data_IF_843493257287
#
_entry.id   IF_843493257287
#
_cell.length_a   1.000
_cell.length_b   1.000
_cell.length_c   1.000
_cell.angle_alpha   90.00
_cell.angle_beta   90.00
_cell.angle_gamma   90.00
#
_symmetry.space_group_name_H-M   'P 1'
#
loop_
_entity.id
_entity.type
_entity.pdbx_description
1 polymer ?
#
# COMPACT_ATOMS: atom_id res chain seq x y z
N UNK A 1 -11.14 1.56 18.69
CA UNK A 1 -11.78 1.19 17.63
C UNK A 1 -10.85 0.99 16.08
N UNK A 2 -10.59 2.44 15.68
CA UNK A 2 -10.27 2.91 14.62
C UNK A 2 -8.17 2.32 14.83
N UNK A 3 -7.80 2.59 15.44
CA UNK A 3 -6.14 2.02 15.50
C UNK A 3 -6.40 0.24 15.66
N UNK A 4 -7.50 -0.63 15.98
CA UNK A 4 -7.26 -1.99 16.18
C UNK A 4 -7.48 -2.12 14.59
N UNK A 5 -8.08 -1.76 13.83
CA UNK A 5 -8.66 -1.95 12.84
C UNK A 5 -6.98 -1.82 11.76
N UNK A 6 -6.36 -0.99 12.11
CA UNK A 6 -5.32 -0.60 11.32
C UNK A 6 -4.10 -1.30 11.39
N UNK A 7 -3.91 -1.95 13.03
CA UNK A 7 -2.86 -2.94 13.34
C UNK A 7 -3.46 -4.40 12.68
N UNK A 8 -4.95 -4.70 12.55
CA UNK A 8 -5.10 -6.06 11.86
C UNK A 8 -4.79 -6.07 10.44
N UNK A 9 -4.81 -5.00 9.83
CA UNK A 9 -4.77 -4.79 8.36
C UNK A 9 -3.02 -4.99 8.59
N UNK A 10 -2.01 -4.42 9.42
CA UNK A 10 -0.73 -4.43 9.03
C UNK A 10 0.08 -5.48 9.59
N UNK A 11 -0.96 -6.45 10.50
CA UNK A 11 -0.83 -7.71 10.69
C UNK A 11 -0.82 -8.93 9.33
N UNK A 12 -2.21 -8.92 9.12
CA UNK A 12 -2.59 -9.19 7.82
C UNK A 12 -1.77 -9.30 6.64
N UNK A 13 -0.88 -7.96 6.64
CA UNK A 13 0.30 -7.65 5.29
C UNK A 13 1.39 -8.06 5.43
N UNK A 14 1.17 -8.38 6.70
CA UNK A 14 3.17 -8.72 7.46
C UNK A 14 2.74 -10.31 7.20
N UNK A 15 1.98 -10.82 7.53
CA UNK A 15 1.88 -13.01 7.54
C UNK A 15 1.21 -13.35 6.42
N UNK A 16 0.88 -12.15 5.25
CA UNK A 16 0.15 -12.90 4.33
C UNK A 16 -0.71 -13.64 4.51
N UNK A 17 -1.76 -13.16 5.88
CA UNK A 17 -3.02 -14.29 6.46
C UNK A 17 -4.39 -13.18 6.25
N UNK A 18 -5.20 -13.77 5.62
CA UNK A 18 -6.45 -13.01 5.97
C UNK A 18 -6.98 -12.86 7.21
N UNK A 19 -7.82 -11.53 7.37
CA UNK A 19 -7.95 -10.84 8.32
C UNK A 19 -9.12 -11.59 9.60
N UNK A 20 -9.12 -11.72 10.74
CA UNK A 20 -9.87 -12.73 11.58
C UNK A 20 -10.82 -11.18 12.35
N UNK A 21 -11.90 -10.99 11.89
CA UNK A 21 -12.34 -9.82 12.33
C UNK A 21 -14.09 -10.01 12.45
N UNK A 22 -14.19 -10.53 13.55
CA UNK A 22 -15.69 -10.45 14.14
C UNK A 22 -16.83 -9.15 13.82
N UNK A 23 -16.85 -8.85 12.60
CA UNK A 23 -17.42 -7.55 12.19
C UNK A 23 -19.16 -7.71 12.15
N UNK A 24 -19.49 -8.42 11.84
CA UNK A 24 -20.37 -8.80 11.33
C UNK A 24 -21.74 -8.15 12.12
N UNK A 25 -21.47 -7.63 13.16
CA UNK A 25 -22.57 -6.97 13.58
C UNK A 25 -22.23 -5.08 14.24
N UNK A 26 -21.39 -4.94 13.48
CA UNK A 26 -21.07 -3.16 13.54
C UNK A 26 -21.32 -2.98 11.82
N UNK A 27 -22.49 -1.82 12.36
CA UNK A 27 -22.98 -1.55 11.04
C UNK A 27 -21.88 0.15 11.01
N UNK A 28 -21.35 -0.10 9.55
CA UNK A 28 -20.16 0.59 9.37
C UNK A 28 -20.31 1.35 8.10
N UNK A 29 -20.33 2.33 8.05
CA UNK A 29 -20.78 3.53 7.20
C UNK A 29 -19.86 2.96 6.02
N UNK A 30 -19.95 2.51 4.52
CA UNK A 30 -19.48 1.87 3.15
C UNK A 30 -20.00 2.77 2.36
N UNK A 31 -21.20 3.79 2.70
CA UNK A 31 -21.54 4.39 1.10
C UNK A 31 -20.33 5.25 0.90
N UNK A 32 -21.10 5.84 -0.17
CA UNK A 32 -20.07 6.89 -1.02
C UNK A 32 -20.77 8.13 -1.36
N UNK A 33 -21.91 8.80 -0.27
CA UNK A 33 -22.32 10.04 0.37
C UNK A 33 -21.51 10.85 0.83
N UNK A 34 -21.59 12.05 0.31
CA UNK A 34 -21.04 13.09 1.02
C UNK A 34 -21.06 13.09 2.69
N UNK A 35 -19.51 13.26 2.77
CA UNK A 35 -18.99 13.42 4.54
C UNK A 35 -17.85 13.85 4.44
N UNK A 36 -17.32 13.92 6.40
CA UNK A 36 -15.98 14.70 6.35
C UNK A 36 -15.30 14.07 5.78
N UNK A 37 -14.00 14.33 6.02
CA UNK A 37 -12.57 13.50 5.45
C UNK A 37 -12.49 12.31 6.32
N UNK A 38 -12.53 12.54 7.09
CA UNK A 38 -12.57 11.03 7.88
C UNK A 38 -13.11 9.94 8.01
N UNK A 39 -14.10 10.20 7.19
CA UNK A 39 -15.18 9.50 6.90
C UNK A 39 -14.97 8.30 5.52
N UNK A 40 -13.90 9.41 4.83
CA UNK A 40 -13.57 8.83 3.48
C UNK A 40 -12.70 8.17 3.63
N UNK A 41 -11.86 8.70 5.03
CA UNK A 41 -10.82 7.78 4.93
C UNK A 41 -10.70 6.16 5.82
N UNK A 42 -12.17 6.36 6.58
CA UNK A 42 -12.31 5.48 7.11
C UNK A 42 -12.88 4.32 6.14
N UNK A 43 -13.80 4.65 5.00
CA UNK A 43 -14.50 4.18 3.86
C UNK A 43 -13.25 3.55 3.12
N UNK A 44 -12.15 3.92 3.46
CA UNK A 44 -10.95 3.43 2.07
C UNK A 44 -10.12 2.07 3.24
N UNK A 45 -10.15 2.62 4.74
CA UNK A 45 -9.60 1.78 5.55
C UNK A 45 -10.54 0.36 5.44
N UNK A 46 -12.03 0.72 5.59
CA UNK A 46 -12.13 -0.84 5.58
C UNK A 46 -12.54 -1.28 4.70
N UNK A 47 -12.62 -0.70 3.34
CA UNK A 47 -12.20 -1.36 2.32
C UNK A 47 -11.06 -1.92 1.91
N UNK A 48 -9.75 -1.77 2.83
CA UNK A 48 -8.89 -2.35 2.79
C UNK A 48 -8.95 -4.29 3.36
N UNK A 49 -9.81 -4.18 4.44
CA UNK A 49 -10.14 -5.58 5.20
C UNK A 49 -10.56 -6.23 4.11
N UNK A 50 -11.50 -5.96 3.48
CA UNK A 50 -12.53 -6.50 2.48
C UNK A 50 -11.27 -7.34 1.05
N UNK A 51 -10.84 -5.81 0.67
CA UNK A 51 -9.54 -6.51 -0.31
C UNK A 51 -8.47 -7.82 0.66
N UNK A 52 -7.95 -7.66 1.73
CA UNK A 52 -7.29 -8.39 2.31
C UNK A 52 -7.78 -9.72 2.37
N UNK A 53 -9.23 -9.64 2.75
CA UNK A 53 -9.82 -10.81 2.98
C UNK A 53 -10.35 -11.55 1.46
N UNK A 54 -9.99 -11.31 0.50
CA UNK A 54 -10.43 -11.34 -0.87
C UNK A 54 -8.47 -11.90 -1.67
N UNK A 55 -7.65 -11.26 -0.73
CA UNK A 55 -6.47 -11.59 -1.53
C UNK A 55 -5.63 -12.51 -0.80
N UNK A 56 -5.97 -13.28 0.89
CA UNK A 56 -5.62 -14.04 1.97
C UNK A 56 -6.46 -15.18 1.71
N UNK A 57 -7.67 -14.85 1.44
CA UNK A 57 -8.76 -16.12 1.50
C UNK A 57 -8.64 -17.00 0.46
N UNK A 58 -9.47 -18.06 0.71
CA UNK A 58 -8.98 -19.72 -0.63
C UNK A 58 -9.71 -19.32 -1.66
N UNK A 59 -11.27 -19.17 -1.84
CA UNK A 59 -11.73 -18.84 -2.36
C UNK A 59 -11.35 -17.17 -3.25
N UNK A 60 -11.59 -17.12 -4.43
CA UNK A 60 -11.46 -15.86 -4.78
C UNK A 60 -12.14 -15.49 -6.77
N UNK A 61 -13.51 -15.21 -6.35
CA UNK A 61 -14.79 -15.56 -7.19
C UNK A 61 -14.10 -13.97 -8.19
N UNK A 62 -14.41 -14.10 -9.70
CA UNK A 62 -14.42 -13.07 -10.12
C UNK A 62 -15.02 -11.93 -9.83
N UNK A 63 -16.25 -12.49 -9.45
CA UNK A 63 -17.61 -11.00 -9.55
C UNK A 63 -16.91 -10.30 -7.91
N UNK A 64 -16.26 -10.68 -7.21
CA UNK A 64 -15.87 -10.36 -5.80
C UNK A 64 -14.86 -9.24 -6.28
N UNK A 65 -13.59 -9.59 -7.05
CA UNK A 65 -12.74 -8.89 -7.86
C UNK A 65 -13.34 -7.79 -8.34
N UNK A 66 -14.07 -7.94 -9.34
CA UNK A 66 -14.58 -6.72 -9.65
C UNK A 66 -15.63 -5.57 -9.03
N UNK A 67 -16.12 -6.43 -8.21
CA UNK A 67 -17.05 -5.09 -7.27
C UNK A 67 -15.58 -4.42 -6.49
N UNK A 68 -14.57 -4.94 -5.89
CA UNK A 68 -13.37 -3.99 -5.04
C UNK A 68 -12.98 -3.65 -5.92
N UNK A 69 -12.43 -3.94 -7.08
CA UNK A 69 -11.61 -2.94 -7.96
C UNK A 69 -12.93 -1.43 -8.44
N UNK A 70 -14.04 -1.79 -8.71
CA UNK A 70 -15.12 -0.71 -9.24
C UNK A 70 -15.44 0.20 -7.99
N UNK A 71 -15.48 -0.27 -6.57
CA UNK A 71 -15.69 0.04 -5.31
C UNK A 71 -14.21 1.36 -5.21
N UNK A 72 -12.77 0.80 -5.02
CA UNK A 72 -11.95 1.82 -5.21
C UNK A 72 -11.96 3.17 -5.99
N UNK A 73 -12.12 2.63 -7.48
CA UNK A 73 -12.23 3.47 -8.19
C UNK A 73 -13.65 4.54 -8.41
N UNK A 74 -14.77 3.67 -7.62
CA UNK A 74 -15.67 4.84 -7.67
C UNK A 74 -15.27 5.90 -5.84
N UNK A 75 -14.56 5.13 -4.95
CA UNK A 75 -14.10 6.17 -3.63
C UNK A 75 -13.13 6.80 -4.81
N UNK A 76 -12.33 6.32 -5.60
CA UNK A 76 -11.44 8.26 -5.82
C UNK A 76 -12.09 9.28 -6.68
N UNK A 77 -13.67 8.70 -7.60
CA UNK A 77 -14.13 9.59 -8.41
C UNK A 77 -14.47 10.06 -7.63
N UNK A 78 -15.28 10.22 -6.18
CA UNK A 78 -16.39 10.22 -5.34
C UNK A 78 -15.71 11.43 -4.19
N UNK A 79 -14.41 11.00 -3.65
CA UNK A 79 -14.09 11.69 -2.67
C UNK A 79 -13.99 13.24 -3.11
N UNK A 80 -14.02 14.17 -1.22
CA UNK A 80 -13.84 15.55 -1.85
C UNK A 80 -13.21 16.16 -2.66
N UNK A 81 -12.94 17.58 -2.83
CA UNK A 81 -11.88 18.20 -3.12
C UNK A 81 -10.73 18.09 -2.28
N UNK A 82 -10.94 17.95 -1.06
CA UNK A 82 -9.85 17.90 0.20
C UNK A 82 -8.55 16.83 -0.57
N UNK A 83 -9.19 15.71 -1.06
CA UNK A 83 -7.95 14.31 -1.24
C UNK A 83 -7.41 15.39 -2.36
N UNK A 84 -7.77 15.97 -2.96
CA UNK A 84 -6.88 16.79 -4.06
C UNK A 84 -5.06 17.29 -3.84
N UNK A 85 -4.04 16.10 -4.08
CA UNK A 85 -2.59 17.18 -2.96
C UNK A 85 -2.51 18.32 -3.33
N UNK A 86 -2.21 19.55 -2.33
CA UNK A 86 -1.68 20.68 -2.54
C UNK A 86 -0.56 20.71 -3.54
N UNK A 87 0.29 20.01 -3.18
CA UNK A 87 1.39 20.02 -4.57
C UNK A 87 1.91 19.04 -4.38
N UNK A 88 2.28 18.34 -5.95
CA UNK A 88 2.91 16.99 -6.27
C UNK A 88 4.17 17.66 -7.12
N UNK A 89 5.30 17.54 -6.76
CA UNK A 89 6.99 17.64 -7.13
C UNK A 89 7.32 16.79 -7.26
N UNK A 90 7.79 16.58 -8.51
CA UNK A 90 8.80 15.75 -8.85
C UNK A 90 10.27 15.35 -7.69
N UNK A 91 10.95 13.89 -7.96
CA UNK A 91 12.03 13.81 -6.71
C UNK A 91 12.75 15.11 -7.20
N UNK A 92 13.09 15.77 -6.10
CA UNK A 92 14.40 16.53 -6.29
C UNK A 92 16.14 15.43 -6.26
N UNK A 93 16.88 16.19 -6.41
CA UNK A 93 18.03 15.66 -7.50
C UNK A 93 18.49 14.63 -6.23
N UNK A 94 18.56 13.84 -6.15
CA UNK A 94 19.03 12.58 -5.47
C UNK A 94 18.25 11.93 -4.59
N UNK A 95 16.43 12.56 -4.67
CA UNK A 95 15.50 11.62 -3.93
C UNK A 95 14.83 10.88 -5.62
N UNK A 96 14.13 9.32 -4.96
CA UNK A 96 13.42 8.61 -6.10
C UNK A 96 12.25 8.72 -5.81
N UNK A 97 11.97 9.69 -4.83
CA UNK A 97 10.30 9.67 -4.40
C UNK A 97 9.82 11.09 -4.27
N UNK A 98 8.84 11.21 -5.24
CA UNK A 98 8.02 12.53 -5.20
C UNK A 98 7.40 13.01 -3.65
N UNK A 99 7.49 14.33 -3.85
CA UNK A 99 7.06 15.12 -2.95
C UNK A 99 5.33 15.50 -2.52
N UNK A 100 4.94 14.70 -2.16
CA UNK A 100 3.51 15.21 -2.12
C UNK A 100 3.13 15.97 -0.62
N UNK A 101 2.19 17.02 -0.97
CA UNK A 101 1.61 17.67 0.40
C UNK A 101 0.13 17.54 0.52
N UNK A 102 -0.25 17.29 1.32
CA UNK A 102 -1.91 16.93 1.50
C UNK A 102 -2.61 17.53 2.53
N UNK A 103 -3.90 18.03 2.61
CA UNK A 103 -4.22 18.77 3.38
C UNK A 103 -4.73 18.29 4.77
N UNK A 104 -5.00 17.36 5.05
CA UNK A 104 -4.78 16.41 6.48
C UNK A 104 -4.34 15.12 6.91
N UNK A 105 -4.26 14.53 7.71
CA UNK A 105 -4.03 13.45 8.21
C UNK A 105 -5.30 12.79 7.91
N UNK A 106 -6.72 12.60 7.98
CA UNK A 106 -7.47 11.91 7.34
C UNK A 106 -7.35 11.73 5.85
N UNK A 107 -7.19 12.59 4.74
CA UNK A 107 -7.04 12.33 3.97
C UNK A 107 -5.29 11.64 3.28
N UNK A 108 -4.50 11.71 3.83
CA UNK A 108 -3.16 11.15 4.10
C UNK A 108 -3.70 9.86 4.46
N UNK A 109 -4.33 9.05 5.28
CA UNK A 109 -4.60 8.14 5.72
C UNK A 109 -5.68 7.26 4.42
N UNK A 110 -6.46 7.95 4.18
CA UNK A 110 -7.47 7.64 2.93
C UNK A 110 -6.49 7.28 1.30
N UNK A 111 -5.87 8.21 1.29
CA UNK A 111 -5.29 7.77 -0.04
C UNK A 111 -3.94 6.95 0.23
N UNK A 112 -3.18 6.90 1.54
CA UNK A 112 -2.61 5.83 1.92
C UNK A 112 -3.00 4.52 1.61
N UNK A 113 -4.03 3.81 2.21
CA UNK A 113 -5.27 2.76 2.28
C UNK A 113 -5.69 2.10 0.44
N UNK A 114 -5.77 3.46 0.05
CA UNK A 114 -6.41 3.72 -1.64
C UNK A 114 -5.00 3.02 -2.50
N UNK A 115 -3.66 3.34 -2.22
CA UNK A 115 -2.62 2.99 -3.07
C UNK A 115 -2.33 1.58 -2.60
N UNK A 116 -2.34 1.22 -1.41
CA UNK A 116 -2.24 -0.14 -0.85
C UNK A 116 -3.16 -0.78 -1.32
N UNK A 117 -4.54 -0.55 -1.63
CA UNK A 117 -5.17 -1.70 -2.08
C UNK A 117 -4.99 -1.39 -3.80
N UNK A 118 -4.81 -0.72 -4.33
CA UNK A 118 -4.19 -0.62 -5.93
C UNK A 118 -3.15 -1.86 -6.05
N UNK A 119 -2.21 -1.64 -4.93
CA UNK A 119 -1.05 -2.44 -5.26
C UNK A 119 -1.65 -4.37 -5.05
N UNK A 120 -2.09 -4.21 -4.01
CA UNK A 120 -2.76 -5.56 -4.09
C UNK A 120 -4.09 -6.40 -4.82
N UNK A 121 -4.82 -5.26 -5.32
CA UNK A 121 -5.90 -5.83 -6.48
C UNK A 121 -4.76 -5.98 -7.41
N UNK A 122 -3.87 -4.98 -8.02
CA UNK A 122 -2.82 -5.48 -9.35
C UNK A 122 -2.17 -6.51 -8.84
N UNK A 123 -1.96 -7.21 -8.10
CA UNK A 123 -1.05 -8.18 -7.28
C UNK A 123 -1.61 -9.48 -7.99
N UNK A 124 -3.20 -9.34 -7.21
CA UNK A 124 -4.22 -10.33 -7.21
C UNK A 124 -5.18 -10.41 -8.48
N UNK A 125 -4.68 -9.97 -9.20
CA UNK A 125 -5.53 -9.68 -10.35
C UNK A 125 -5.50 -11.02 -11.12
N UNK A 126 -6.73 -12.03 -11.19
CA UNK A 126 -6.63 -13.52 -11.90
C UNK A 126 -6.04 -13.26 -13.55
N UNK A 127 -6.87 -12.00 -14.53
CA UNK A 127 -6.27 -12.06 -15.62
C UNK A 127 -4.58 -11.53 -15.80
N UNK A 128 -4.27 -10.42 -15.41
CA UNK A 128 -2.47 -10.36 -15.07
C UNK A 128 -1.95 -10.59 -14.98
N UNK A 129 -2.17 -11.75 -14.19
CA UNK A 129 -1.21 -13.14 -13.76
C UNK A 129 -1.40 -14.18 -14.55
N UNK A 130 -2.30 -13.91 -15.27
CA UNK A 130 -2.18 -15.37 -16.10
C UNK A 130 -1.82 -14.59 -17.16
N UNK A 131 -2.24 -13.12 -17.68
CA UNK A 131 -1.16 -12.61 -19.03
C UNK A 131 0.86 -12.10 -18.80
N UNK A 132 0.76 -12.16 -17.40
CA UNK A 132 2.02 -11.92 -17.07
C UNK A 132 2.79 -13.25 -17.24
N UNK A 133 2.45 -14.75 -16.61
CA UNK A 133 2.95 -15.18 -17.23
C UNK A 133 3.15 -16.09 -19.03
N UNK A 134 2.66 -15.10 -19.76
CA UNK A 134 2.61 -15.50 -21.39
C UNK A 134 3.49 -14.31 -21.69
N UNK A 135 3.23 -13.32 -21.29
CA UNK A 135 4.10 -12.17 -21.73
C UNK A 135 4.88 -11.11 -20.68
N UNK A 136 6.29 -10.74 -21.37
CA UNK A 136 7.11 -10.23 -20.91
C UNK A 136 6.59 -8.88 -20.57
N UNK A 137 6.08 -8.48 -21.68
CA UNK A 137 5.69 -6.86 -21.81
C UNK A 137 4.52 -6.66 -20.66
N UNK A 138 3.87 -7.51 -20.88
CA UNK A 138 2.64 -7.56 -19.97
C UNK A 138 3.12 -7.54 -18.36
N UNK A 139 4.12 -7.99 -17.96
CA UNK A 139 5.03 -8.27 -16.86
C UNK A 139 5.25 -7.00 -16.15
N UNK A 140 5.90 -6.56 -17.41
CA UNK A 140 6.61 -5.22 -17.03
C UNK A 140 5.45 -4.25 -16.82
N UNK A 141 4.81 -4.40 -17.67
CA UNK A 141 3.17 -3.04 -17.61
C UNK A 141 2.53 -2.95 -16.34
N UNK A 142 2.86 -4.34 -16.02
CA UNK A 142 1.81 -4.37 -14.19
C UNK A 142 2.54 -4.08 -12.77
N UNK A 143 4.05 -4.30 -13.17
CA UNK A 143 5.54 -4.16 -12.43
C UNK A 143 5.21 -2.42 -12.14
N UNK A 144 4.87 -1.62 -13.37
CA UNK A 144 5.46 -0.42 -13.34
C UNK A 144 4.09 0.06 -12.48
N UNK A 145 3.35 -0.09 -12.40
CA UNK A 145 1.65 0.14 -12.31
C UNK A 145 2.23 0.37 -10.55
N UNK A 146 2.68 -1.04 -10.32
CA UNK A 146 2.87 -1.22 -8.46
C UNK A 146 3.85 -0.19 -8.59
N UNK A 147 5.45 -0.43 -9.22
CA UNK A 147 5.75 0.22 -8.44
C UNK A 147 6.15 2.11 -8.68
N UNK A 148 5.05 2.78 -9.51
CA UNK A 148 3.76 3.82 -9.16
C UNK A 148 3.65 3.85 -7.92
N UNK A 149 2.60 2.82 -7.68
CA UNK A 149 1.50 3.07 -6.40
C UNK A 149 2.97 3.10 -5.50
N UNK A 150 4.09 2.06 -5.08
CA UNK A 150 4.61 2.40 -4.12
C UNK A 150 5.74 3.03 -3.65
N UNK A 151 5.88 3.79 -4.91
CA UNK A 151 6.72 5.42 -4.96
C UNK A 151 5.81 6.46 -4.21
N UNK A 152 4.71 6.66 -4.85
CA UNK A 152 3.46 7.42 -3.90
C UNK A 152 3.73 7.57 -2.81
N UNK A 153 3.63 5.77 -2.29
CA UNK A 153 3.38 5.70 -0.73
C UNK A 153 4.43 6.31 0.16
N UNK A 154 6.16 5.60 -0.52
CA UNK A 154 7.19 6.06 0.01
C UNK A 154 7.40 8.14 -0.18
N UNK A 155 6.98 8.40 -1.10
CA UNK A 155 6.49 10.15 -1.44
C UNK A 155 5.70 10.79 -0.41
N UNK A 156 4.74 9.97 -0.33
CA UNK A 156 3.88 10.56 0.78
C UNK A 156 4.31 10.70 2.18
N UNK A 157 5.26 9.37 2.76
CA UNK A 157 5.62 9.11 3.80
C UNK A 157 6.91 10.23 3.97
N UNK A 158 7.69 10.58 3.28
CA UNK A 158 8.67 11.23 3.19
C UNK A 158 8.47 12.47 3.64
N UNK A 159 7.24 12.97 2.96
CA UNK A 159 6.68 14.25 2.79
C UNK A 159 5.87 15.02 4.24
N UNK A 160 5.82 14.11 5.28
CA UNK A 160 4.95 14.10 6.51
C UNK A 160 6.36 13.95 7.36
N UNK A 161 6.10 13.95 8.64
CA UNK A 161 6.31 13.76 10.18
C UNK A 161 7.18 12.48 9.90
N UNK A 162 8.29 12.36 10.45
CA UNK A 162 8.86 10.99 10.65
C UNK A 162 8.29 10.26 11.78
N UNK A 163 7.75 10.50 12.77
CA UNK A 163 6.48 10.20 13.66
C UNK A 163 5.30 9.48 12.97
N UNK A 164 5.36 10.01 11.80
CA UNK A 164 3.64 9.60 11.08
C UNK A 164 3.42 8.36 10.91
N UNK A 165 1.81 7.45 11.33
CA UNK A 165 1.53 5.97 10.95
C UNK A 165 1.98 6.18 8.91
N UNK A 166 1.96 7.03 8.93
CA UNK A 166 2.24 6.79 6.59
C UNK A 166 3.35 6.04 6.49
N UNK A 167 4.26 6.21 7.66
CA UNK A 167 5.78 5.43 7.40
C UNK A 167 5.35 4.14 7.42
N UNK A 168 4.40 3.18 8.39
CA UNK A 168 4.23 2.01 8.46
C UNK A 168 3.57 1.73 7.03
N UNK A 169 2.44 2.42 6.59
CA UNK A 169 1.99 1.92 5.20
C UNK A 169 2.92 2.11 4.19
N UNK A 170 3.84 2.97 3.61
CA UNK A 170 4.49 2.76 3.01
C UNK A 170 5.61 1.41 3.15
N UNK A 171 5.79 1.01 4.54
CA UNK A 171 6.39 -0.23 4.53
C UNK A 171 5.62 -1.52 4.52
N UNK A 172 4.26 -1.18 4.42
CA UNK A 172 3.41 -2.29 3.86
C UNK A 172 3.55 -2.31 2.41
N UNK A 173 3.45 -1.37 1.31
CA UNK A 173 3.76 -0.94 0.49
C UNK A 173 5.26 -2.00 0.21
N UNK A 174 6.33 -2.07 0.58
CA UNK A 174 7.64 -2.40 0.40
C UNK A 174 7.77 -3.98 0.50
N UNK A 175 6.83 -4.16 1.67
CA UNK A 175 6.44 -6.07 1.74
C UNK A 175 6.08 -6.58 1.04
N UNK A 176 4.80 -5.41 0.56
CA UNK A 176 3.87 -6.16 -0.50
C UNK A 176 4.37 -6.63 -2.20
N UNK A 177 5.66 -5.38 -2.33
CA UNK A 177 5.78 -5.47 -3.64
C UNK A 177 7.57 -5.29 -3.87
N UNK A 178 8.09 -4.64 -2.95
CA UNK A 178 9.68 -4.80 -2.62
C UNK A 178 10.74 -5.70 -3.52
N UNK A 179 9.75 -6.41 -3.33
CA UNK A 179 10.87 -7.68 -4.35
C UNK A 179 11.21 -7.29 -5.84
N UNK A 180 10.23 -6.85 -6.32
CA UNK A 180 10.09 -7.11 -7.44
C UNK A 180 10.85 -6.23 -8.14
N UNK A 181 11.44 -5.12 -7.12
CA UNK A 181 12.12 -3.60 -7.87
C UNK A 181 13.51 -4.18 -8.10
N UNK A 182 14.32 -3.77 -9.38
CA UNK A 182 15.57 -4.41 -10.05
C UNK A 182 16.64 -3.31 -9.98
N UNK A 183 16.00 -2.21 -10.13
CA UNK A 183 16.96 -0.84 -9.92
C UNK A 183 17.90 -0.58 -8.44
N UNK A 184 19.26 -0.73 -8.71
CA UNK A 184 19.68 -0.93 -6.81
C UNK A 184 19.26 0.49 -6.31
N UNK A 185 19.89 1.36 -6.98
CA UNK A 185 18.91 3.19 -6.49
C UNK A 185 17.85 2.88 -6.10
N UNK A 186 16.89 2.16 -6.45
CA UNK A 186 15.31 2.29 -5.86
C UNK A 186 15.43 0.93 -4.72
N UNK A 187 16.04 0.42 -4.92
CA UNK A 187 16.03 -0.97 -3.86
C UNK A 187 17.01 -0.36 -2.54
N UNK A 188 17.72 0.57 -2.42
CA UNK A 188 18.69 1.35 -1.49
C UNK A 188 17.66 2.06 -0.89
N UNK A 189 17.05 2.68 -1.42
CA UNK A 189 15.87 3.98 -0.94
C UNK A 189 14.71 2.95 0.06
N UNK A 190 14.38 2.12 -1.01
CA UNK A 190 13.03 1.08 -0.58
C UNK A 190 13.50 0.74 1.17
N UNK A 191 15.07 0.29 0.92
CA UNK A 191 15.68 -0.43 2.02
C UNK A 191 15.96 0.30 3.50
N UNK A 192 16.32 1.41 3.44
CA UNK A 192 16.56 2.61 4.10
C UNK A 192 15.26 3.15 5.03
N UNK A 193 13.73 3.42 4.28
CA UNK A 193 12.99 3.60 4.41
C UNK A 193 12.21 2.22 5.61
N UNK A 194 12.41 1.23 5.23
CA UNK A 194 12.13 0.24 6.00
C UNK A 194 12.22 0.18 6.81
N UNK A 195 13.96 -0.16 6.74
CA UNK A 195 15.09 -0.10 7.91
C UNK A 195 14.96 0.97 9.03
N UNK A 196 14.82 1.76 8.68
CA UNK A 196 14.63 3.47 9.57
C UNK A 196 13.49 3.30 10.18
N UNK A 197 12.18 2.92 9.85
CA UNK A 197 10.86 3.29 10.04
C UNK A 197 10.68 2.09 10.79
N UNK A 198 11.55 1.10 10.97
CA UNK A 198 11.01 0.03 11.62
C UNK A 198 12.21 0.04 13.00
N UNK A 199 13.08 0.80 12.72
CA UNK A 199 14.03 0.88 14.13
C UNK A 199 13.11 2.36 14.71
N UNK A 200 12.47 3.08 14.31
CA UNK A 200 11.61 4.21 14.91
C UNK A 200 10.64 3.75 15.70
N UNK A 201 9.97 2.96 15.09
CA UNK A 201 8.78 2.02 15.51
C UNK A 201 9.60 0.61 16.43
N UNK A 202 10.32 0.70 16.63
CA UNK A 202 10.92 -0.89 17.48
C UNK A 202 10.64 -2.13 17.02
N UNK A 203 9.94 -2.53 16.10
CA UNK A 203 9.93 -3.17 14.85
C UNK A 203 10.83 -4.16 14.74
N UNK A 204 10.74 -5.63 14.76
CA UNK A 204 11.95 -6.46 13.71
C UNK A 204 11.40 -6.56 12.58
N UNK A 205 12.08 -6.27 11.91
CA UNK A 205 12.29 -6.48 10.10
C UNK A 205 13.04 -7.28 9.31
N UNK A 206 13.64 -7.64 10.33
CA UNK A 206 15.26 -8.72 9.72
C UNK A 206 15.08 -9.68 8.69
N UNK A 207 13.80 -10.66 9.33
CA UNK A 207 13.41 -11.60 7.88
C UNK A 207 12.92 -10.96 7.68
N UNK A 208 12.09 -10.05 6.63
CA UNK A 208 11.76 -9.08 5.44
C UNK A 208 12.98 -8.62 5.25
N UNK A 209 13.69 -7.74 5.56
CA UNK A 209 15.13 -7.19 4.73
C UNK A 209 16.07 -8.26 4.17
N UNK A 210 16.09 -9.39 5.31
CA UNK A 210 16.49 -10.49 4.62
C UNK A 210 16.06 -11.13 3.17
N UNK A 211 14.94 -11.02 3.32
CA UNK A 211 14.16 -11.99 1.92
C UNK A 211 14.27 -10.76 0.97
N UNK A 212 13.86 -9.19 1.31
CA UNK A 212 14.22 -8.29 -0.21
C UNK A 212 15.68 -8.56 -0.68
N UNK A 213 17.01 -8.07 0.48
CA UNK A 213 18.33 -8.47 -0.50
C UNK A 213 18.12 -9.63 -0.90
N UNK A 214 17.70 -11.02 -0.89
CA UNK A 214 17.93 -11.94 -1.36
C UNK A 214 17.12 -11.81 -2.86
N UNK A 215 16.00 -11.41 -2.77
CA UNK A 215 15.44 -11.00 -3.77
C UNK A 215 15.96 -10.03 -4.92
N UNK A 216 16.65 -9.02 -4.57
CA UNK A 216 17.61 -8.28 -5.34
C UNK A 216 18.85 -8.84 -5.61
N UNK A 217 19.00 -10.41 -5.47
CA UNK A 217 20.53 -10.66 -5.31
C UNK A 217 21.76 -9.76 -4.87
N UNK A 218 21.57 -9.40 -3.62
CA UNK A 218 22.48 -8.84 -2.47
C UNK A 218 23.08 -9.59 -2.01
N UNK A 219 25.03 -9.26 -1.70
CA UNK A 219 25.42 -10.47 -1.06
C UNK A 219 25.13 -9.83 0.47
N UNK A 220 25.41 -11.20 0.86
CA UNK A 220 24.87 -11.26 2.25
C UNK A 220 25.60 -10.74 3.13
N UNK A 221 26.77 -10.18 2.86
CA UNK A 221 27.79 -9.49 3.51
C UNK A 221 27.72 -7.91 3.48
N UNK A 222 26.74 -7.59 2.16
CA UNK A 222 26.59 -6.23 2.52
C UNK A 222 26.31 -5.13 2.93
N UNK A 223 26.85 -4.69 3.89
CA UNK A 223 26.25 -3.36 4.84
C UNK A 223 25.83 -2.14 3.84
N UNK A 224 24.56 -2.42 3.72
CA UNK A 224 24.09 -1.00 2.97
C UNK A 224 24.72 0.23 3.93
#
# INVERSE_FOLDING_TARGET
MWAWIRIEIFRSVMRNEKLDLEIEHVDFDRSLQPADDDIWAWRMCLHTVDVLNYCYGGNKPRETYDQLVSYAAKWMRSVPESFTPVLVQAPLRGSLFPEIFLLNDSVVMGLLFYHINRILLTIHNPDAQRLAKVSKQAARSINKEIFTDVKILAGMADSISPCNPAHISACMAIVLAGDRFTIREEQEVLYELLSNTADDFSWDVSLILAHLKKSWNWPEDMLV
#
